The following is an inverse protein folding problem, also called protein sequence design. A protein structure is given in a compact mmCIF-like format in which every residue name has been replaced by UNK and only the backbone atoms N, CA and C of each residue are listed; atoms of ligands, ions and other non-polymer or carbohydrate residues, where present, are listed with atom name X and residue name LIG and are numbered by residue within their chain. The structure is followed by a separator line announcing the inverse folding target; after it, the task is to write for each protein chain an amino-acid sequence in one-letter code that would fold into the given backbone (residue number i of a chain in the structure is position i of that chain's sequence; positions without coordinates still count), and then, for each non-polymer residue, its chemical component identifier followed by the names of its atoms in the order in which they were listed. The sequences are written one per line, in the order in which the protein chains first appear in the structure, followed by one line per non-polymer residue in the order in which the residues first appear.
data_IF_199499515579
#
_entry.id   IF_199499515579
#
_cell.length_a   1.000
_cell.length_b   1.000
_cell.length_c   1.000
_cell.angle_alpha   90.00
_cell.angle_beta   90.00
_cell.angle_gamma   90.00
#
_symmetry.space_group_name_H-M   'P 1'
#
loop_
_entity.id
_entity.type
_entity.pdbx_description
1 polymer ?
#
# COMPACT_ATOMS: atom_id res chain seq x y z
N UNK A 1 -17.01 -2.33 -5.62
CA UNK A 1 -15.84 -2.08 -6.88
C UNK A 1 -16.13 -3.02 -8.45
N UNK A 2 -16.37 -4.39 -8.14
CA UNK A 2 -16.37 -4.75 -9.83
C UNK A 2 -17.89 -5.20 -10.11
N UNK A 3 -18.86 -4.58 -9.05
CA UNK A 3 -20.20 -4.87 -9.41
C UNK A 3 -20.44 -3.39 -10.13
N UNK A 4 -19.69 -2.24 -10.00
CA UNK A 4 -19.87 -1.02 -10.45
C UNK A 4 -18.67 -1.18 -11.89
N UNK A 5 -18.07 -2.00 -11.90
CA UNK A 5 -17.07 -1.86 -13.09
C UNK A 5 -16.12 -0.70 -12.86
N UNK A 6 -15.80 -0.53 -11.77
CA UNK A 6 -14.58 0.25 -11.37
C UNK A 6 -13.47 -0.34 -11.99
N UNK A 7 -12.07 0.32 -12.22
CA UNK A 7 -10.71 0.14 -12.76
C UNK A 7 -10.04 0.44 -11.41
N UNK A 8 -9.73 -0.40 -10.55
CA UNK A 8 -9.15 -0.35 -9.24
C UNK A 8 -7.92 -0.38 -9.02
N UNK A 9 -6.46 0.10 -8.33
CA UNK A 9 -5.35 -0.30 -7.91
C UNK A 9 -5.54 0.15 -6.82
N UNK A 10 -5.43 -1.07 -5.55
CA UNK A 10 -5.35 -1.39 -4.89
C UNK A 10 -3.52 -0.48 -3.82
N UNK A 11 -3.82 -0.45 -2.76
CA UNK A 11 -2.25 0.13 -1.90
C UNK A 11 -2.30 -0.34 -0.86
N UNK A 12 -1.28 -0.94 -0.16
CA UNK A 12 -1.10 -1.62 0.70
C UNK A 12 -0.12 -0.36 1.53
N UNK A 13 -0.45 0.65 2.35
CA UNK A 13 0.66 1.10 2.81
C UNK A 13 1.25 0.59 4.21
N UNK A 14 2.10 0.63 4.45
CA UNK A 14 3.26 0.45 5.43
C UNK A 14 2.79 0.87 7.06
N UNK A 15 3.53 0.29 7.45
CA UNK A 15 3.40 0.75 9.42
C UNK A 15 4.41 1.77 9.64
N UNK A 16 4.77 2.66 10.66
CA UNK A 16 6.02 3.02 11.25
C UNK A 16 6.72 1.81 11.78
N UNK A 17 7.46 1.19 11.54
CA UNK A 17 7.93 -0.23 11.90
C UNK A 17 8.71 0.91 13.37
N UNK A 18 9.37 1.76 13.24
CA UNK A 18 10.02 2.34 15.02
C UNK A 18 9.13 2.42 15.64
N UNK A 19 7.99 2.82 15.26
CA UNK A 19 6.81 3.31 16.21
C UNK A 19 6.03 1.73 17.11
N UNK A 20 5.88 1.04 16.12
CA UNK A 20 5.02 0.00 16.31
C UNK A 20 6.14 -1.19 17.18
N UNK A 21 7.10 -1.13 16.80
CA UNK A 21 8.26 -1.98 18.02
C UNK A 21 8.30 -1.61 18.97
N UNK A 22 7.86 -0.06 19.24
CA UNK A 22 7.94 0.32 20.81
C UNK A 22 6.78 0.12 21.64
N UNK A 23 5.74 0.13 20.58
CA UNK A 23 4.60 -0.52 21.57
C UNK A 23 4.10 -1.83 21.82
N UNK A 24 5.23 -2.82 20.60
CA UNK A 24 5.25 -4.43 20.77
C UNK A 24 4.32 -4.89 20.19
N UNK A 25 4.27 -4.44 19.15
CA UNK A 25 3.70 -4.96 17.68
C UNK A 25 4.65 -5.64 16.49
N UNK A 26 5.33 -6.77 17.18
CA UNK A 26 6.61 -6.96 16.28
C UNK A 26 6.42 -7.15 14.28
N UNK A 27 7.50 -6.96 13.79
CA UNK A 27 7.65 -7.23 12.46
C UNK A 27 6.86 -8.21 11.77
N UNK A 28 6.53 -9.81 12.41
CA UNK A 28 6.39 -10.92 12.17
C UNK A 28 4.46 -10.85 12.10
N UNK A 29 4.15 -10.28 12.97
CA UNK A 29 2.51 -9.80 13.24
C UNK A 29 1.92 -9.21 11.91
N UNK A 30 2.94 -8.11 11.70
CA UNK A 30 2.67 -6.88 10.89
C UNK A 30 2.13 -7.68 9.20
N UNK A 31 3.20 -8.51 9.04
CA UNK A 31 3.82 -9.34 7.72
C UNK A 31 2.76 -9.98 7.55
N UNK A 32 2.16 -10.72 8.61
CA UNK A 32 0.66 -11.72 8.41
C UNK A 32 -0.35 -10.67 8.42
N UNK A 33 -0.85 -9.69 8.76
CA UNK A 33 -1.57 -9.10 8.35
C UNK A 33 -1.72 -8.45 6.72
N UNK A 34 -0.53 -7.81 5.95
CA UNK A 34 0.00 -7.81 4.52
C UNK A 34 -0.26 -8.95 4.18
N UNK A 35 0.23 -9.58 4.71
CA UNK A 35 0.19 -11.30 3.39
C UNK A 35 -1.44 -11.70 3.55
N UNK A 36 -2.12 -11.43 4.77
CA UNK A 36 -4.03 -11.68 4.58
C UNK A 36 -4.71 -10.66 3.60
N UNK A 37 -4.23 -9.15 3.69
CA UNK A 37 -4.45 -8.22 2.71
C UNK A 37 -3.90 -8.59 1.34
N UNK A 38 -3.06 -8.98 0.83
CA UNK A 38 -2.29 -9.05 -0.52
C UNK A 38 -3.27 -10.13 -0.65
N UNK A 39 -3.06 -11.08 -0.52
CA UNK A 39 -3.78 -12.74 -0.78
C UNK A 39 -5.00 -12.51 -1.29
N UNK A 40 -6.03 -11.78 0.29
CA UNK A 40 -7.76 -11.33 -0.48
C UNK A 40 -7.62 -10.56 -1.47
N UNK A 41 -6.88 -9.33 -1.74
CA UNK A 41 -7.16 -8.67 -2.95
C UNK A 41 -6.64 -9.51 -4.41
N UNK A 42 -5.35 -10.39 -4.42
CA UNK A 42 -5.30 -11.04 -5.37
C UNK A 42 -6.03 -12.05 -5.72
N UNK A 43 -6.31 -12.75 -4.80
CA UNK A 43 -7.59 -13.90 -4.85
C UNK A 43 -8.88 -13.99 -5.63
N UNK A 44 -9.08 -12.72 -5.47
CA UNK A 44 -10.37 -11.45 -5.94
C UNK A 44 -10.34 -10.97 -7.38
N UNK A 45 -9.35 -11.36 -7.95
CA UNK A 45 -8.45 -10.24 -9.16
C UNK A 45 -8.56 -9.32 -9.24
N UNK A 46 -7.93 -8.60 -7.82
CA UNK A 46 -7.23 -7.22 -7.40
C UNK A 46 -5.98 -7.24 -8.35
N UNK A 47 -5.42 -5.85 -8.32
CA UNK A 47 -4.24 -5.38 -7.96
C UNK A 47 -3.58 -4.53 -6.94
N UNK A 48 -2.24 -4.65 -6.44
CA UNK A 48 -2.62 -4.25 -5.32
C UNK A 48 -0.51 -3.82 -5.54
N UNK A 49 -0.72 -2.78 -4.89
CA UNK A 49 1.10 -1.66 -5.11
C UNK A 49 1.23 -2.00 -3.63
N UNK A 50 2.46 -2.79 -3.50
CA UNK A 50 2.35 -3.32 -1.64
C UNK A 50 3.88 -2.68 -1.34
N UNK A 51 3.56 -1.50 -0.53
CA UNK A 51 4.73 -0.92 -0.36
C UNK A 51 5.10 -1.41 1.29
N UNK A 52 4.72 -2.43 2.11
CA UNK A 52 4.65 -2.69 3.37
C UNK A 52 6.58 -3.54 3.30
N UNK A 53 7.36 -3.45 2.40
CA UNK A 53 8.61 -3.68 2.34
C UNK A 53 9.22 -2.32 3.16
N UNK A 54 8.58 -1.56 3.25
CA UNK A 54 8.79 0.15 3.91
C UNK A 54 8.62 0.95 5.37
N UNK A 55 8.43 -0.50 5.95
CA UNK A 55 7.70 -0.09 7.45
C UNK A 55 8.99 0.42 8.26
N UNK A 56 10.54 0.76 8.09
CA UNK A 56 11.88 1.68 8.25
C UNK A 56 12.29 2.34 7.34
N UNK A 57 11.21 2.91 6.13
CA UNK A 57 12.35 3.28 5.15
C UNK A 57 11.52 4.85 6.24
N UNK A 58 12.88 5.97 6.11
CA UNK A 58 12.71 7.07 6.72
C UNK A 58 11.67 7.98 5.97
N UNK A 59 10.44 8.80 6.34
CA UNK A 59 10.24 9.37 5.69
C UNK A 59 8.60 8.65 4.90
N UNK A 60 8.52 7.47 5.07
CA UNK A 60 7.58 7.00 4.22
C UNK A 60 5.97 7.25 5.05
N UNK A 61 6.30 7.07 6.35
CA UNK A 61 5.40 6.82 6.81
C UNK A 61 5.49 8.51 7.86
N UNK A 62 4.43 9.61 7.89
CA UNK A 62 4.82 10.64 9.04
C UNK A 62 4.44 10.73 10.48
N UNK A 63 3.54 9.71 10.92
CA UNK A 63 3.44 9.16 12.25
C UNK A 63 3.20 7.84 12.33
N UNK A 64 2.41 7.17 13.74
CA UNK A 64 2.33 5.88 13.25
C UNK A 64 1.81 5.41 12.30
N UNK A 65 0.87 6.35 11.29
CA UNK A 65 -0.06 5.48 10.33
C UNK A 65 -0.46 5.76 9.16
N UNK A 66 -0.22 7.53 8.69
CA UNK A 66 -0.36 7.80 7.78
C UNK A 66 0.79 8.37 6.84
N UNK A 67 0.83 8.26 5.40
CA UNK A 67 1.77 8.45 4.78
C UNK A 67 2.36 9.39 4.46
N UNK A 68 3.76 9.61 4.77
CA UNK A 68 5.13 10.63 4.54
C UNK A 68 5.11 11.40 2.95
N UNK A 69 5.91 12.36 3.25
CA UNK A 69 6.22 12.77 2.15
C UNK A 69 7.11 11.99 0.94
N UNK A 70 7.68 10.77 1.54
CA UNK A 70 8.67 9.75 0.26
C UNK A 70 7.54 9.13 0.13
N UNK A 71 6.58 8.65 0.83
CA UNK A 71 5.15 7.60 0.74
C UNK A 71 4.47 7.94 -0.35
N UNK A 72 4.19 9.88 -0.26
CA UNK A 72 3.12 10.53 -1.13
C UNK A 72 4.57 10.68 -2.71
N UNK A 73 5.55 10.63 -2.69
CA UNK A 73 6.10 10.19 -4.02
C UNK A 73 5.66 9.33 -4.79
N UNK A 74 5.92 7.82 -3.70
CA UNK A 74 5.42 6.28 -3.97
C UNK A 74 4.01 6.27 -4.63
N UNK A 75 3.19 6.70 -4.11
CA UNK A 75 1.73 6.87 -4.23
C UNK A 75 1.57 7.44 -5.30
N UNK A 76 2.26 9.06 -5.71
CA UNK A 76 2.09 9.66 -6.76
C UNK A 76 2.33 9.28 -8.38
N UNK A 77 3.58 7.91 -7.89
CA UNK A 77 3.68 7.70 -9.59
C UNK A 77 3.08 6.48 -9.90
N UNK A 78 2.62 5.70 -8.68
CA UNK A 78 1.73 4.35 -9.20
C UNK A 78 0.30 5.24 -9.49
N UNK A 79 -0.24 6.34 -8.90
CA UNK A 79 -1.47 6.76 -8.97
C UNK A 79 -1.20 7.52 -10.72
N UNK A 80 -0.07 8.19 -10.87
CA UNK A 80 0.35 9.07 -12.64
C UNK A 80 0.25 7.07 -13.30
N UNK A 81 0.72 6.04 -13.07
CA UNK A 81 0.63 5.10 -13.97
C UNK A 81 -0.75 4.90 -13.97
N UNK A 82 -0.69 4.40 -13.02
CA UNK A 82 -2.56 3.77 -13.23
C UNK A 82 -3.85 4.49 -14.20
N UNK A 83 -3.69 5.67 -14.22
CA UNK A 83 -4.29 7.20 -14.61
C UNK A 83 -4.02 6.95 -16.50
N UNK A 84 -2.76 7.30 -16.47
CA UNK A 84 -1.96 6.58 -17.73
C UNK A 84 -2.32 5.85 -18.87
N UNK A 85 -2.41 4.82 -18.09
CA UNK A 85 -2.98 3.51 -18.78
C UNK A 85 -4.15 3.19 -19.34
N UNK A 86 -4.89 4.02 -18.73
CA UNK A 86 -6.35 4.41 -18.89
C UNK A 86 -6.46 5.72 -20.59
N UNK A 87 -5.58 6.61 -20.46
CA UNK A 87 -5.58 7.26 -21.66
C UNK A 87 -5.19 6.12 -23.16
N UNK A 88 -4.36 5.13 -22.95
CA UNK A 88 -4.22 4.84 -24.18
C UNK A 88 -5.04 4.02 -24.71
N UNK A 89 -5.99 3.38 -24.16
CA UNK A 89 -7.38 2.89 -24.75
C UNK A 89 -8.54 3.84 -24.89
N UNK A 90 -8.43 4.77 -25.86
CA UNK A 90 -9.16 4.95 -26.62
C UNK A 90 -8.83 5.74 -27.51
#
# INVERSE_FOLDING_TARGET
MRAAGADVQYVSIPSNGVWYDHIGIDKERRQAVYKKIHSTVVDNGGKIYDMTDKDYEKYVISDAVHIGWKGWVYMDEQIAKHMKVNHNLK
#
